data_IF_113546500283
#
_entry.id   IF_113546500283
#
_cell.length_a   1.000
_cell.length_b   1.000
_cell.length_c   1.000
_cell.angle_alpha   90.00
_cell.angle_beta   90.00
_cell.angle_gamma   90.00
#
_symmetry.space_group_name_H-M   'P 1'
#
loop_
_entity.id
_entity.type
_entity.pdbx_description
1 polymer ?
#
# COMPACT_ATOMS: atom_id res chain seq x y z
N UNK A 1 9.35 17.40 -1.48
CA UNK A 1 9.49 16.78 -0.58
C UNK A 1 10.88 16.27 0.43
N UNK A 2 11.37 16.03 1.35
CA UNK A 2 12.56 15.65 2.59
C UNK A 2 11.87 14.22 2.96
N UNK A 3 12.93 13.12 2.81
CA UNK A 3 12.48 12.04 3.49
C UNK A 3 12.84 12.07 5.60
N UNK A 4 12.42 12.00 5.97
CA UNK A 4 12.18 12.01 7.54
C UNK A 4 11.86 10.93 8.40
N UNK A 5 11.96 10.57 9.11
CA UNK A 5 12.28 9.38 9.68
C UNK A 5 11.62 9.92 11.98
N UNK A 6 10.61 8.81 12.15
CA UNK A 6 10.56 8.31 13.60
C UNK A 6 10.69 7.06 14.23
N UNK A 7 11.35 6.95 15.47
CA UNK A 7 11.41 6.07 16.01
C UNK A 7 10.35 5.52 16.93
N UNK A 8 9.73 4.99 17.48
CA UNK A 8 8.89 4.57 18.34
C UNK A 8 8.41 3.32 18.34
N UNK A 9 8.36 2.67 19.62
CA UNK A 9 8.70 1.40 19.89
C UNK A 9 9.50 0.09 19.70
N UNK A 10 10.49 1.26 19.04
CA UNK A 10 11.62 -0.16 18.56
C UNK A 10 11.26 -0.40 16.96
N UNK A 11 10.16 0.18 16.70
CA UNK A 11 9.68 0.01 15.64
C UNK A 11 10.09 1.52 14.08
N UNK A 12 10.58 2.01 13.10
CA UNK A 12 11.16 2.95 12.63
C UNK A 12 10.00 3.60 11.42
N UNK A 13 9.42 4.56 11.37
CA UNK A 13 8.20 5.20 10.61
C UNK A 13 9.09 6.25 9.64
N UNK A 14 8.40 6.00 8.42
CA UNK A 14 9.53 6.57 7.13
C UNK A 14 8.36 7.23 6.59
N UNK A 15 8.73 8.64 6.57
CA UNK A 15 7.84 9.94 6.04
C UNK A 15 8.52 10.25 4.91
N UNK A 16 7.59 11.49 3.85
CA UNK A 16 8.29 12.13 3.32
C UNK A 16 7.20 13.72 3.54
N UNK A 17 8.07 15.14 3.94
CA UNK A 17 7.68 15.74 4.61
C UNK A 17 7.83 17.22 3.84
N UNK A 18 6.79 18.01 3.44
CA UNK A 18 6.47 19.20 3.00
C UNK A 18 8.17 20.39 3.49
N UNK A 19 8.95 21.19 2.75
CA UNK A 19 9.90 21.72 3.79
C UNK A 19 9.60 22.57 4.60
N UNK A 20 8.39 23.05 4.26
CA UNK A 20 7.64 24.33 5.82
C UNK A 20 7.34 23.49 6.96
N UNK A 21 7.13 22.53 6.96
CA UNK A 21 6.52 21.37 7.67
C UNK A 21 8.16 20.55 8.65
N UNK A 22 8.83 21.03 7.89
CA UNK A 22 11.06 20.43 8.51
C UNK A 22 11.12 21.81 8.90
N UNK A 23 11.09 22.73 8.50
CA UNK A 23 11.45 24.11 9.46
C UNK A 23 10.58 24.83 10.03
N UNK A 24 9.49 25.02 10.02
CA UNK A 24 8.70 25.43 10.84
C UNK A 24 7.45 24.01 11.87
N UNK A 25 6.93 24.40 12.37
CA UNK A 25 5.63 23.77 12.94
C UNK A 25 4.37 23.82 12.75
N UNK A 26 3.63 23.04 12.65
CA UNK A 26 1.78 23.69 12.43
C UNK A 26 1.16 24.18 13.42
N UNK A 27 1.57 24.80 14.62
CA UNK A 27 1.33 25.49 15.98
C UNK A 27 2.14 27.02 15.30
N UNK A 28 3.21 27.09 14.52
CA UNK A 28 3.46 28.17 13.86
C UNK A 28 3.11 28.50 12.93
N UNK A 29 1.98 28.09 12.20
CA UNK A 29 1.02 28.19 11.23
C UNK A 29 1.69 27.78 10.00
N UNK A 30 2.93 26.69 9.59
CA UNK A 30 3.23 25.92 8.41
C UNK A 30 2.47 25.18 7.99
N UNK A 31 2.49 24.82 6.57
CA UNK A 31 1.68 24.18 5.81
C UNK A 31 2.06 23.69 5.00
N UNK A 32 1.74 22.31 4.66
CA UNK A 32 2.16 21.35 3.76
C UNK A 32 1.77 20.10 4.24
N UNK A 33 2.28 19.03 3.91
CA UNK A 33 1.95 17.10 3.87
C UNK A 33 2.91 16.92 4.34
N UNK A 34 2.45 15.83 5.68
CA UNK A 34 3.32 14.55 5.96
C UNK A 34 2.70 13.69 5.29
N UNK A 35 3.40 12.55 4.96
CA UNK A 35 2.90 11.69 4.11
C UNK A 35 3.80 10.40 4.32
N UNK A 36 2.95 9.13 4.92
CA UNK A 36 3.67 7.89 5.04
C UNK A 36 4.32 7.38 3.86
N UNK A 37 5.91 6.82 3.97
CA UNK A 37 6.64 6.67 2.55
C UNK A 37 6.43 5.17 2.66
N UNK A 38 5.50 4.15 3.00
CA UNK A 38 4.97 2.96 2.36
C UNK A 38 3.78 3.55 1.81
N UNK A 39 2.70 4.29 1.81
CA UNK A 39 1.82 4.92 1.27
C UNK A 39 1.86 5.13 -0.24
N UNK A 40 3.58 6.31 -0.29
CA UNK A 40 3.64 7.16 -1.43
C UNK A 40 4.35 6.02 -2.77
N UNK A 41 5.14 5.02 -1.49
CA UNK A 41 5.58 4.48 -2.28
C UNK A 41 4.92 2.97 -3.56
N UNK A 42 3.69 2.98 -2.42
CA UNK A 42 2.60 1.37 -3.00
C UNK A 42 2.12 2.59 -4.09
N UNK A 43 1.29 3.57 -3.95
CA UNK A 43 0.90 4.49 -4.98
C UNK A 43 1.74 4.87 -6.11
N UNK A 44 2.61 5.12 -5.55
CA UNK A 44 3.68 5.23 -6.98
C UNK A 44 4.02 3.76 -8.02
N UNK A 45 4.43 2.86 -7.14
CA UNK A 45 4.64 1.39 -7.87
C UNK A 45 3.30 1.17 -8.97
N UNK A 46 1.96 1.46 -8.25
CA UNK A 46 0.85 1.22 -8.70
C UNK A 46 0.52 1.98 -9.91
N UNK A 47 1.05 3.50 -9.68
CA UNK A 47 0.95 4.31 -11.17
C UNK A 47 1.93 4.22 -12.08
N UNK A 48 2.65 3.34 -11.79
CA UNK A 48 3.67 3.41 -12.96
C UNK A 48 3.14 1.71 -13.73
N UNK A 49 3.15 0.85 -12.78
CA UNK A 49 2.60 -0.50 -13.36
C UNK A 49 1.07 -0.21 -14.26
N UNK A 50 0.36 0.64 -13.94
CA UNK A 50 -0.60 1.19 -14.41
C UNK A 50 -0.61 1.94 -15.90
N UNK A 51 0.88 2.66 -15.86
CA UNK A 51 0.83 3.10 -17.08
C UNK A 51 1.92 2.56 -18.16
N UNK A 52 2.33 1.66 -17.44
CA UNK A 52 2.68 0.89 -18.39
C UNK A 52 2.51 -0.47 -18.65
N UNK A 53 0.83 -1.17 -18.20
CA UNK A 53 0.09 -1.88 -18.89
C UNK A 53 -0.54 -1.13 -19.84
N UNK A 54 -0.68 -0.11 -20.16
CA UNK A 54 -1.84 0.68 -21.51
C UNK A 54 -0.90 0.60 -22.54
N UNK A 55 -1.44 -0.15 -23.50
CA UNK A 55 -1.14 -0.11 -24.89
C UNK A 55 -0.43 0.62 -25.29
N UNK A 56 -0.99 2.16 -25.18
CA UNK A 56 -0.48 2.80 -25.91
C UNK A 56 1.02 3.84 -25.25
N UNK A 57 0.74 3.50 -23.91
CA UNK A 57 1.94 3.84 -23.29
C UNK A 57 3.87 2.57 -23.71
N UNK A 58 3.52 1.26 -23.72
CA UNK A 58 3.64 0.66 -24.30
C UNK A 58 4.52 1.12 -25.89
N UNK A 59 3.48 1.15 -26.66
CA UNK A 59 4.11 1.66 -28.05
C UNK A 59 4.59 2.84 -28.23
N UNK A 60 4.49 3.62 -27.32
CA UNK A 60 5.64 5.15 -27.08
C UNK A 60 7.03 4.46 -26.48
N UNK A 61 7.07 3.71 -26.23
CA UNK A 61 8.64 3.05 -25.95
C UNK A 61 9.17 2.22 -26.68
N UNK A 62 8.63 1.77 -27.73
CA UNK A 62 8.91 0.89 -28.94
C UNK A 62 8.63 2.15 -30.45
N UNK A 63 8.57 3.12 -30.46
CA UNK A 63 8.24 4.11 -31.73
C UNK A 63 9.67 4.31 -31.34
N UNK A 64 10.70 4.38 -32.66
CA UNK A 64 12.27 4.61 -32.99
C UNK A 64 12.76 3.31 -32.74
N UNK A 65 12.31 2.47 -32.28
CA UNK A 65 13.35 0.97 -31.76
C UNK A 65 13.25 0.12 -33.02
N UNK A 66 14.13 -0.02 -34.38
CA UNK A 66 13.63 -0.71 -35.47
C UNK A 66 14.51 -2.12 -35.26
N UNK A 67 15.46 -2.17 -34.64
CA UNK A 67 16.23 -3.55 -34.28
C UNK A 67 15.36 -4.65 -33.44
N UNK A 68 14.76 -5.78 -33.89
CA UNK A 68 14.36 -6.69 -33.36
C UNK A 68 14.92 -7.02 -31.79
N UNK A 69 16.58 -7.00 -32.16
CA UNK A 69 16.96 -7.57 -30.66
C UNK A 69 17.40 -6.58 -29.51
N UNK A 70 17.03 -5.27 -29.88
CA UNK A 70 17.17 -4.06 -28.90
C UNK A 70 14.77 -3.75 -28.43
N UNK A 71 14.26 -4.64 -29.15
CA UNK A 71 12.86 -4.48 -28.71
C UNK A 71 12.48 -5.74 -28.17
N UNK A 72 13.07 -6.94 -28.02
CA UNK A 72 12.96 -7.89 -27.24
C UNK A 72 13.61 -7.44 -25.96
N UNK A 73 14.84 -7.26 -25.89
CA UNK A 73 15.82 -6.74 -25.15
C UNK A 73 14.96 -5.49 -23.80
N UNK A 74 14.11 -4.36 -24.13
CA UNK A 74 13.42 -3.63 -23.93
C UNK A 74 12.04 -4.11 -23.29
N UNK A 75 11.44 -5.05 -24.16
CA UNK A 75 10.44 -5.71 -23.56
C UNK A 75 10.78 -6.53 -22.11
N UNK A 76 11.19 -7.09 -22.63
CA UNK A 76 12.17 -8.33 -21.41
C UNK A 76 12.60 -7.06 -19.65
N UNK A 77 12.83 -6.04 -20.15
CA UNK A 77 13.44 -5.09 -19.20
C UNK A 77 12.21 -4.86 -18.29
N UNK A 78 11.19 -4.41 -19.62
CA UNK A 78 9.52 -3.61 -18.91
C UNK A 78 9.20 -5.01 -17.92
N UNK A 79 9.18 -6.10 -18.55
CA UNK A 79 8.59 -6.97 -17.73
C UNK A 79 9.02 -7.26 -16.21
N UNK A 80 10.24 -7.14 -16.28
CA UNK A 80 11.56 -7.44 -15.06
C UNK A 80 10.80 -6.14 -14.24
N UNK A 81 10.69 -4.73 -14.71
CA UNK A 81 10.26 -3.59 -13.85
C UNK A 81 8.79 -4.10 -13.55
N UNK A 82 8.07 -4.26 -14.06
CA UNK A 82 6.69 -4.22 -13.53
C UNK A 82 6.59 -5.90 -12.40
N UNK A 83 7.16 -7.11 -12.78
CA UNK A 83 7.03 -7.94 -11.80
C UNK A 83 7.81 -7.32 -10.26
N UNK A 84 8.98 -6.38 -10.63
CA UNK A 84 9.53 -5.84 -9.18
C UNK A 84 8.62 -4.91 -8.87
N UNK A 85 7.62 -4.16 -9.48
CA UNK A 85 6.68 -3.02 -8.62
C UNK A 85 5.54 -3.48 -8.56
N UNK A 86 5.36 -4.59 -9.26
CA UNK A 86 3.86 -5.64 -8.50
C UNK A 86 4.36 -5.59 -6.73
N UNK A 87 5.45 -6.62 -6.43
CA UNK A 87 6.02 -6.66 -4.96
C UNK A 87 6.29 -5.41 -4.00
N UNK A 88 4.43 -4.47 -4.10
CA UNK A 88 5.08 -2.80 -3.61
C UNK A 88 4.94 -2.90 -2.23
N UNK A 89 6.28 -2.36 -1.59
CA UNK A 89 6.74 -2.62 -0.15
C UNK A 89 8.06 -3.12 0.30
N UNK A 90 8.67 -3.83 -1.18
CA UNK A 90 9.04 -4.34 -0.63
C UNK A 90 10.97 -4.17 -0.86
N UNK A 91 12.08 -4.33 -0.39
CA UNK A 91 13.30 -3.56 -0.38
C UNK A 91 13.88 -3.50 -2.20
N UNK A 92 13.23 -4.10 -2.91
CA UNK A 92 13.60 -4.18 -3.98
C UNK A 92 13.37 -3.20 -5.00
N UNK A 93 11.48 -3.25 -4.69
CA UNK A 93 10.38 -2.33 -5.09
C UNK A 93 11.44 -1.11 -4.78
N UNK A 94 11.49 -0.82 -3.63
CA UNK A 94 12.20 0.68 -2.87
C UNK A 94 12.83 0.82 -3.62
N UNK A 95 14.09 0.52 -3.58
CA UNK A 95 15.27 0.60 -4.51
C UNK A 95 15.35 0.74 -5.80
N UNK A 96 14.62 0.01 -6.37
CA UNK A 96 14.23 0.58 -7.83
C UNK A 96 13.34 1.59 -7.90
N UNK A 97 12.43 2.45 -7.23
CA UNK A 97 11.90 3.75 -6.89
C UNK A 97 13.02 4.47 -6.82
N UNK A 98 13.43 4.38 -5.98
CA UNK A 98 14.38 5.39 -5.65
C UNK A 98 15.72 5.49 -7.00
N UNK A 99 15.68 4.96 -7.32
CA UNK A 99 16.29 5.01 -8.67
C UNK A 99 15.62 5.49 -10.26
N UNK A 100 14.60 5.36 -9.92
CA UNK A 100 14.08 5.38 -11.43
C UNK A 100 13.08 7.15 -11.20
N UNK A 101 12.87 7.00 -10.19
CA UNK A 101 12.02 8.44 -9.81
C UNK A 101 12.79 9.70 -9.41
N UNK A 102 12.85 10.45 -10.29
CA UNK A 102 13.66 11.80 -10.06
C UNK A 102 12.68 12.97 -9.27
N UNK A 103 11.29 12.80 -9.66
CA UNK A 103 10.48 13.93 -9.09
C UNK A 103 9.19 13.72 -8.83
N UNK A 104 8.64 14.48 -7.89
CA UNK A 104 7.36 14.14 -7.18
C UNK A 104 6.34 15.33 -7.26
N UNK A 105 5.89 15.68 -8.14
CA UNK A 105 4.84 16.86 -7.03
C UNK A 105 3.72 16.27 -7.35
N UNK A 106 3.00 17.27 -6.35
CA UNK A 106 1.71 17.11 -5.76
C UNK A 106 0.74 18.33 -5.62
N UNK A 107 -0.37 17.98 -6.09
CA UNK A 107 -1.48 18.70 -5.95
C UNK A 107 -2.89 18.49 -5.18
N UNK A 108 -3.55 18.69 -4.99
CA UNK A 108 -5.21 18.69 -4.26
C UNK A 108 -5.49 17.11 -4.39
N UNK A 109 -5.33 17.28 -6.03
CA UNK A 109 -6.42 16.02 -6.96
C UNK A 109 -5.57 15.47 -7.58
N UNK A 110 -4.06 15.51 -7.41
CA UNK A 110 -3.60 14.58 -8.39
C UNK A 110 -1.87 14.71 -7.79
N UNK A 111 -1.19 13.82 -8.11
CA UNK A 111 0.13 14.02 -8.52
C UNK A 111 0.82 14.03 -9.95
N UNK A 112 1.75 14.17 -9.99
CA UNK A 112 2.86 13.98 -11.22
C UNK A 112 4.10 13.33 -11.04
N UNK A 113 4.19 12.33 -11.51
CA UNK A 113 6.18 12.29 -11.27
C UNK A 113 6.70 11.84 -12.85
N UNK A 114 8.10 12.64 -12.22
CA UNK A 114 8.60 12.49 -13.64
C UNK A 114 9.95 11.22 -13.18
N UNK A 115 9.64 9.77 -14.27
CA UNK A 115 10.76 8.66 -14.23
C UNK A 115 11.34 8.35 -15.28
N UNK A 116 12.66 7.97 -15.37
CA UNK A 116 13.54 7.99 -15.73
C UNK A 116 14.14 6.42 -16.03
N UNK A 117 13.06 5.72 -16.89
CA UNK A 117 12.79 4.23 -16.75
C UNK A 117 14.19 3.61 -17.22
N UNK A 118 14.82 4.23 -17.93
CA UNK A 118 16.69 3.80 -18.44
C UNK A 118 17.35 3.59 -17.00
N UNK A 119 16.88 4.38 -15.92
CA UNK A 119 17.96 4.36 -14.81
C UNK A 119 17.85 3.02 -14.24
N UNK A 120 16.18 1.84 -14.48
CA UNK A 120 16.33 0.57 -14.04
C UNK A 120 17.63 -0.29 -14.49
N UNK A 121 17.54 0.05 -15.41
CA UNK A 121 18.54 -0.76 -16.56
C UNK A 121 20.14 -0.76 -16.87
N UNK A 122 20.68 0.05 -16.22
CA UNK A 122 22.37 0.19 -16.06
C UNK A 122 22.95 -0.37 -15.36
N UNK A 123 22.76 -1.81 -15.20
CA UNK A 123 23.31 -2.56 -14.60
C UNK A 123 23.26 -3.45 -15.89
N UNK A 124 22.95 -4.07 -17.12
CA UNK A 124 23.09 -4.77 -17.92
C UNK A 124 24.47 -4.11 -19.23
N UNK A 125 25.56 -4.95 -19.03
CA UNK A 125 26.95 -4.45 -20.17
C UNK A 125 26.36 -4.16 -21.40
N UNK A 126 24.91 -3.68 -21.88
CA UNK A 126 25.00 -3.65 -23.18
C UNK A 126 23.28 -2.89 -23.21
N UNK A 127 23.72 -1.93 -23.70
CA UNK A 127 23.20 -0.99 -24.47
C UNK A 127 22.63 0.58 -24.11
N UNK A 128 23.29 1.46 -25.24
CA UNK A 128 23.04 2.90 -25.54
C UNK A 128 21.81 3.20 -25.99
N UNK A 129 20.68 2.17 -26.16
CA UNK A 129 19.30 2.71 -26.56
C UNK A 129 18.39 3.11 -25.26
N UNK A 130 18.45 2.68 -24.45
CA UNK A 130 17.71 3.01 -23.14
C UNK A 130 17.79 3.88 -22.23
N UNK A 131 18.93 4.73 -22.34
CA UNK A 131 19.31 5.93 -21.56
C UNK A 131 18.52 6.69 -21.54
N UNK A 132 17.31 7.42 -22.88
CA UNK A 132 16.62 7.94 -22.57
C UNK A 132 14.69 8.01 -22.24
N UNK A 133 14.62 6.65 -22.11
CA UNK A 133 13.24 6.69 -21.55
C UNK A 133 12.50 6.94 -20.35
N UNK A 134 12.25 8.43 -20.67
CA UNK A 134 11.73 9.51 -19.74
C UNK A 134 10.62 9.39 -19.90
N UNK A 135 9.40 9.10 -18.48
CA UNK A 135 7.96 8.70 -18.28
C UNK A 135 8.03 10.18 -17.21
N UNK A 136 6.44 10.99 -17.65
CA UNK A 136 5.74 11.59 -17.14
C UNK A 136 4.60 11.05 -16.31
N UNK A 137 3.93 10.33 -15.61
CA UNK A 137 2.75 10.26 -15.16
C UNK A 137 1.90 10.95 -14.05
N UNK A 138 1.18 11.32 -14.02
CA UNK A 138 0.11 12.20 -13.74
C UNK A 138 -1.02 10.94 -13.28
N UNK A 139 -1.64 11.14 -11.61
CA UNK A 139 -2.35 10.20 -11.33
C UNK A 139 -3.22 11.07 -10.57
N UNK A 140 -4.47 11.21 -10.44
CA UNK A 140 -5.31 11.63 -9.58
C UNK A 140 -5.43 10.87 -8.49
N UNK A 141 -5.37 12.15 -7.23
CA UNK A 141 -5.63 11.18 -5.91
C UNK A 141 -6.39 11.84 -4.84
N UNK A 142 -6.84 10.95 -3.84
CA UNK A 142 -8.31 11.38 -2.68
C UNK A 142 -6.53 11.58 -1.56
N UNK A 143 -6.86 12.94 -0.87
CA UNK A 143 -6.26 13.00 0.45
C UNK A 143 -7.76 12.34 1.41
N UNK A 144 -7.07 11.40 2.09
CA UNK A 144 -7.77 10.96 3.17
C UNK A 144 -7.14 11.05 4.67
N UNK A 145 -7.56 11.87 5.91
CA UNK A 145 -7.51 12.33 6.56
C UNK A 145 -7.41 11.23 7.78
N UNK A 146 -6.81 10.85 8.07
CA UNK A 146 -6.94 9.97 9.52
C UNK A 146 -6.07 9.56 10.29
N UNK A 147 -6.64 10.16 11.75
CA UNK A 147 -5.94 10.10 13.05
C UNK A 147 -4.85 11.06 13.03
N UNK A 148 -4.78 12.07 12.21
CA UNK A 148 -3.77 13.46 12.30
C UNK A 148 -2.54 12.63 11.02
N UNK A 149 -3.02 11.99 10.17
CA UNK A 149 -1.87 10.97 9.37
C UNK A 149 -2.57 10.96 8.50
N UNK A 150 -1.85 11.99 6.76
CA UNK A 150 -2.71 11.67 5.64
C UNK A 150 -2.17 10.59 4.98
N UNK A 151 -3.47 10.40 4.29
CA UNK A 151 -3.51 8.70 3.53
C UNK A 151 -3.88 9.38 2.27
N UNK A 152 -2.82 8.64 0.98
CA UNK A 152 -3.22 9.10 -0.04
C UNK A 152 -3.99 7.94 -0.77
N UNK A 153 -4.44 8.27 -1.56
CA UNK A 153 -4.95 7.18 -1.85
C UNK A 153 -5.32 7.21 -3.75
N UNK A 154 -5.48 6.79 -4.53
CA UNK A 154 -5.64 6.80 -5.78
C UNK A 154 -6.79 6.64 -6.83
N UNK A 155 -7.70 7.57 -7.49
CA UNK A 155 -9.34 7.82 -8.02
C UNK A 155 -8.71 7.12 -9.26
N UNK A 156 -9.71 6.23 -9.76
CA UNK A 156 -9.94 4.95 -11.23
C UNK A 156 -9.12 3.91 -11.09
N UNK A 157 -8.98 3.40 -12.38
CA UNK A 157 -8.47 2.01 -12.48
C UNK A 157 -7.37 1.66 -12.16
N UNK A 158 -6.05 2.34 -11.97
CA UNK A 158 -5.20 1.92 -11.19
C UNK A 158 -5.71 2.16 -10.18
N UNK A 159 -5.94 2.81 -8.80
CA UNK A 159 -6.71 3.04 -7.66
C UNK A 159 -7.72 1.99 -7.29
N UNK A 160 -8.25 1.13 -8.26
CA UNK A 160 -8.80 -0.03 -8.35
C UNK A 160 -8.25 -1.12 -7.87
N UNK A 161 -6.62 -1.35 -7.65
CA UNK A 161 -6.06 -1.92 -7.06
C UNK A 161 -6.11 -1.83 -5.37
N UNK A 162 -7.11 -2.04 -4.72
CA UNK A 162 -7.16 -3.02 -4.16
C UNK A 162 -5.52 -3.60 -3.55
N UNK A 163 -5.21 -2.59 -2.08
CA UNK A 163 -4.00 -2.93 -1.48
C UNK A 163 -4.67 -3.37 -0.08
N UNK A 164 -4.97 -4.70 0.46
CA UNK A 164 -5.47 -5.32 1.44
C UNK A 164 -4.61 -4.72 2.36
N UNK A 165 -5.65 -3.93 3.78
CA UNK A 165 -4.53 -3.69 4.70
C UNK A 165 -4.12 -4.66 5.50
N UNK A 166 -2.49 -5.23 5.58
CA UNK A 166 -2.38 -5.84 6.75
C UNK A 166 -2.50 -5.78 7.46
N UNK A 167 -2.86 -4.45 8.61
CA UNK A 167 -3.13 -5.09 9.80
C UNK A 167 -4.49 -5.43 10.21
N UNK A 168 -5.37 -5.13 9.01
CA UNK A 168 -6.88 -5.75 9.13
C UNK A 168 -6.85 -7.43 8.88
N UNK A 169 -5.83 -7.52 7.61
CA UNK A 169 -5.71 -9.08 7.78
C UNK A 169 -5.32 -9.85 8.46
N UNK A 170 -3.87 -9.47 9.79
CA UNK A 170 -3.83 -9.59 10.89
C UNK A 170 -4.55 -10.16 11.76
N UNK A 171 -5.07 -9.04 11.68
CA UNK A 171 -6.48 -9.24 12.81
C UNK A 171 -6.90 -10.33 12.45
N UNK A 172 -7.44 -10.64 11.23
CA UNK A 172 -8.73 -11.72 11.02
C UNK A 172 -7.90 -13.13 11.29
N UNK A 173 -6.72 -13.07 10.57
CA UNK A 173 -5.93 -14.35 10.70
C UNK A 173 -5.79 -14.55 11.92
N UNK A 174 -5.62 -13.72 13.18
CA UNK A 174 -5.59 -14.18 14.49
C UNK A 174 -6.62 -14.31 14.84
N UNK A 175 -8.26 -13.65 14.63
CA UNK A 175 -8.86 -14.52 15.22
C UNK A 175 -9.57 -15.67 14.83
N UNK A 176 -9.53 -15.51 13.81
CA UNK A 176 -9.15 -17.77 13.01
C UNK A 176 -8.88 -18.72 13.60
N UNK A 177 -7.42 -18.25 13.91
CA UNK A 177 -6.17 -19.12 14.43
C UNK A 177 -6.80 -19.31 16.04
N UNK A 178 -7.26 -17.87 16.94
CA UNK A 178 -7.68 -18.14 18.13
C UNK A 178 -8.78 -18.98 18.47
N UNK A 179 -9.64 -19.17 17.67
CA UNK A 179 -10.98 -19.80 17.28
C UNK A 179 -10.53 -21.23 17.26
N UNK A 180 -10.17 -21.67 16.24
CA UNK A 180 -9.70 -22.90 15.64
C UNK A 180 -8.77 -23.24 17.34
N UNK A 181 -8.11 -22.70 18.06
CA UNK A 181 -7.62 -23.33 19.13
C UNK A 181 -8.15 -23.46 20.43
N UNK A 182 -9.96 -22.59 20.27
CA UNK A 182 -10.67 -22.92 21.23
C UNK A 182 -11.36 -23.71 20.73
N UNK A 183 -12.00 -24.51 19.63
CA UNK A 183 -12.39 -25.54 18.74
C UNK A 183 -12.06 -26.54 18.59
N UNK A 184 -10.83 -27.04 18.65
CA UNK A 184 -9.86 -27.71 18.21
C UNK A 184 -10.11 -29.14 19.06
N UNK A 185 -9.63 -29.92 19.12
CA UNK A 185 -9.36 -31.59 19.74
C UNK A 185 -8.68 -31.46 20.76
N UNK A 186 -7.75 -30.59 21.55
CA UNK A 186 -7.32 -30.31 22.35
C UNK A 186 -7.60 -28.81 22.81
N UNK A 187 -8.63 -28.90 23.46
CA UNK A 187 -9.75 -27.70 23.94
C UNK A 187 -8.54 -26.88 24.68
N UNK A 188 -8.27 -25.78 24.11
CA UNK A 188 -7.27 -24.77 24.65
C UNK A 188 -7.91 -23.70 25.23
N UNK A 189 -7.97 -23.52 26.64
CA UNK A 189 -8.97 -22.39 27.05
C UNK A 189 -8.28 -20.80 26.92
N UNK A 190 -9.51 -20.22 26.93
CA UNK A 190 -9.77 -18.88 26.67
C UNK A 190 -8.41 -18.02 27.41
N UNK A 191 -7.78 -18.59 28.55
CA UNK A 191 -6.48 -18.32 29.72
C UNK A 191 -5.26 -18.60 29.08
N UNK A 192 -5.50 -19.86 28.68
CA UNK A 192 -4.15 -20.21 27.89
C UNK A 192 -3.88 -19.73 26.60
N UNK A 193 -4.85 -19.40 25.41
CA UNK A 193 -4.81 -18.75 24.41
C UNK A 193 -4.04 -17.19 25.01
N UNK A 194 -4.57 -16.40 26.00
CA UNK A 194 -4.14 -15.37 26.09
C UNK A 194 -2.68 -15.14 26.75
N UNK A 195 -2.55 -16.17 27.42
CA UNK A 195 -1.04 -16.31 28.21
C UNK A 195 -0.09 -16.35 26.54
N UNK A 196 -0.93 -17.31 25.75
CA UNK A 196 0.11 -17.65 24.68
C UNK A 196 0.40 -16.63 23.39
N UNK A 197 -0.44 -15.46 23.37
CA UNK A 197 -0.74 -14.41 22.69
C UNK A 197 -0.05 -13.15 23.13
N UNK A 198 0.26 -13.18 24.60
CA UNK A 198 0.99 -11.89 25.63
C UNK A 198 0.04 -11.08 25.38
N UNK A 199 -1.74 -11.55 25.79
CA UNK A 199 -2.84 -10.84 25.94
C UNK A 199 -3.52 -10.97 26.61
N UNK A 200 -4.77 -10.14 27.40
CA UNK A 200 -5.62 -10.42 28.40
C UNK A 200 -6.97 -11.39 27.56
N UNK A 201 -7.86 -11.93 28.50
CA UNK A 201 -8.86 -12.50 28.00
C UNK A 201 -10.09 -12.23 27.41
N UNK A 202 -10.34 -11.00 28.20
CA UNK A 202 -11.36 -10.30 27.31
C UNK A 202 -11.32 -9.42 25.62
N UNK A 203 -9.60 -9.24 25.73
CA UNK A 203 -9.03 -9.01 24.41
C UNK A 203 -9.34 -10.38 23.39
N UNK A 204 -9.11 -11.45 23.79
CA UNK A 204 -9.10 -12.85 23.21
C UNK A 204 -10.56 -12.92 22.73
N UNK A 205 -11.44 -12.89 23.91
CA UNK A 205 -13.13 -13.16 23.94
C UNK A 205 -13.51 -11.79 22.83
N UNK A 206 -13.26 -10.90 22.73
CA UNK A 206 -13.53 -10.14 21.73
C UNK A 206 -13.33 -9.97 20.44
N UNK A 207 -11.88 -10.63 20.45
CA UNK A 207 -11.27 -10.92 19.05
C UNK A 207 -12.24 -12.01 18.47
N UNK A 208 -12.00 -12.56 18.71
CA UNK A 208 -12.65 -14.43 18.56
C UNK A 208 -14.10 -14.51 17.78
N UNK A 209 -15.02 -13.14 18.02
CA UNK A 209 -15.83 -13.08 17.64
C UNK A 209 -16.28 -12.27 15.70
N UNK A 210 -14.63 -11.55 15.57
CA UNK A 210 -14.07 -11.69 14.51
C UNK A 210 -14.28 -12.47 13.52
N UNK A 211 -14.02 -13.99 13.74
CA UNK A 211 -13.44 -14.84 13.03
C UNK A 211 -15.13 -15.40 12.27
N UNK A 212 -16.03 -15.08 12.59
CA UNK A 212 -17.90 -14.67 11.84
C UNK A 212 -18.04 -13.67 11.50
N UNK A 213 -17.15 -12.99 11.20
CA UNK A 213 -17.50 -11.35 10.00
C UNK A 213 -18.03 -12.72 8.78
N UNK A 214 -19.28 -11.48 7.97
CA UNK A 214 -19.77 -12.11 6.85
C UNK A 214 -18.85 -12.01 6.08
N UNK A 215 -19.25 -13.43 4.99
CA UNK A 215 -18.00 -14.00 3.90
C UNK A 215 -17.54 -12.67 3.04
N UNK A 216 -18.65 -11.94 2.41
CA UNK A 216 -18.87 -10.99 1.53
C UNK A 216 -17.73 -9.47 2.44
N UNK A 217 -17.88 -9.46 3.15
CA UNK A 217 -16.65 -8.32 4.21
C UNK A 217 -15.44 -8.80 4.38
N UNK A 218 -15.10 -10.20 4.64
CA UNK A 218 -14.03 -11.25 4.26
C UNK A 218 -13.35 -10.64 3.11
N UNK A 219 -14.05 -10.93 1.86
CA UNK A 219 -13.14 -11.20 1.12
C UNK A 219 -13.23 -9.65 0.02
N UNK A 220 -13.77 -8.90 0.88
CA UNK A 220 -13.83 -7.22 0.40
C UNK A 220 -12.55 -6.91 1.32
N UNK A 221 -11.82 -7.04 2.23
CA UNK A 221 -10.93 -7.20 3.38
C UNK A 221 -9.44 -7.59 2.32
N UNK A 222 -9.84 -9.31 2.03
CA UNK A 222 -8.80 -9.46 1.45
C UNK A 222 -8.89 -9.15 -0.02
N UNK A 223 -9.45 -8.98 -0.74
CA UNK A 223 -9.52 -8.29 -1.58
C UNK A 223 -8.37 -6.70 -1.92
N UNK A 224 -9.29 -6.29 -0.67
CA UNK A 224 -9.02 -4.65 -0.75
C UNK A 224 -10.05 -3.34 -0.46
N UNK A 225 -11.07 -3.83 -1.08
CA UNK A 225 -12.13 -2.97 -1.53
C UNK A 225 -12.88 -2.72 -0.05
N UNK A 226 -12.37 -3.03 1.02
CA UNK A 226 -13.51 -2.49 2.21
C UNK A 226 -13.26 -1.26 2.17
N UNK A 227 -14.53 -0.37 2.94
CA UNK A 227 -14.72 0.51 2.96
C UNK A 227 -13.71 1.32 3.97
N UNK A 228 -13.43 2.56 3.30
CA UNK A 228 -12.13 3.27 3.97
C UNK A 228 -11.97 3.20 5.58
N UNK A 229 -13.19 3.49 6.44
CA UNK A 229 -13.60 3.63 7.60
C UNK A 229 -13.29 2.04 8.27
N UNK A 230 -13.69 0.72 7.51
CA UNK A 230 -13.42 -0.48 8.12
C UNK A 230 -12.29 -1.08 8.48
N UNK A 231 -11.23 -0.80 9.34
CA UNK A 231 -10.04 -0.54 9.56
C UNK A 231 -9.85 -1.81 11.30
N UNK A 232 -8.45 -2.08 11.30
CA UNK A 232 -8.55 -2.98 12.49
C UNK A 232 -8.48 -2.95 13.80
N UNK A 233 -8.29 -1.28 13.92
CA UNK A 233 -8.89 -0.46 15.30
C UNK A 233 -10.37 -0.37 15.57
N UNK A 234 -11.00 -0.50 14.47
CA UNK A 234 -12.48 -0.35 14.70
C UNK A 234 -13.01 -1.63 15.03
N UNK A 235 -12.78 -2.60 14.42
CA UNK A 235 -12.80 -3.82 14.58
C UNK A 235 -12.46 -4.18 15.98
N UNK A 236 -11.61 -3.95 16.37
CA UNK A 236 -10.66 -4.15 18.15
C UNK A 236 -11.71 -3.47 19.18
N UNK A 237 -12.17 -2.20 18.47
CA UNK A 237 -13.06 -1.60 19.49
C UNK A 237 -14.01 -1.94 19.56
N UNK A 238 -14.72 -2.74 18.66
CA UNK A 238 -16.16 -2.92 18.73
C UNK A 238 -16.53 -4.13 19.94
N UNK A 239 -17.21 -3.53 20.67
CA UNK A 239 -17.72 -4.43 21.94
C UNK A 239 -18.65 -5.53 21.59
N UNK A 240 -19.60 -5.68 20.40
CA UNK A 240 -20.42 -6.76 20.50
C UNK A 240 -19.95 -6.53 18.70
N UNK A 241 -19.69 -7.79 18.05
CA UNK A 241 -19.98 -7.76 16.43
C UNK A 241 -21.66 -8.26 16.06
N UNK A 242 -22.16 -7.86 15.42
CA UNK A 242 -23.87 -8.09 15.21
C UNK A 242 -23.99 -9.51 14.79
N UNK A 243 -24.98 -10.22 15.45
CA UNK A 243 -24.80 -11.96 14.85
C UNK A 243 -25.67 -11.89 13.32
N UNK A 244 -26.10 -11.17 12.99
CA UNK A 244 -26.80 -11.03 11.49
C UNK A 244 -25.85 -10.33 10.83
N UNK A 245 -25.42 -11.02 9.54
CA UNK A 245 -24.75 -10.56 8.55
C UNK A 245 -25.21 -9.34 8.22
N UNK A 246 -26.57 -9.53 7.77
CA UNK A 246 -27.23 -8.09 7.17
C UNK A 246 -27.06 -6.94 8.35
N UNK A 247 -26.65 -7.00 9.10
CA UNK A 247 -26.90 -6.32 10.14
C UNK A 247 -24.96 -5.71 10.78
N UNK A 248 -24.14 -6.55 10.04
CA UNK A 248 -22.60 -6.61 9.69
C UNK A 248 -22.66 -5.87 8.71
N UNK A 249 -23.31 -5.38 7.39
CA UNK A 249 -23.22 -4.85 6.35
C UNK A 249 -24.02 -3.69 6.40
N UNK A 250 -25.43 -3.59 7.34
CA UNK A 250 -25.35 -2.03 7.30
C UNK A 250 -24.29 -1.48 8.23
N UNK A 251 -23.78 -2.13 8.96
CA UNK A 251 -22.40 -1.28 10.25
C UNK A 251 -21.15 -1.18 9.37
N UNK A 252 -21.03 -1.89 8.05
CA UNK A 252 -18.92 -2.00 7.95
C UNK A 252 -19.36 -1.68 6.36
N UNK A 253 -20.81 -2.12 5.24
CA UNK A 253 -20.59 -1.74 3.68
C UNK A 253 -21.12 -0.39 3.54
#
# INVERSE_FOLDING_TARGET
MRPVHTTKSGRRYRYYVSPDLIEGSVETGAKGWRIAAEELESILSKAIVGHLHKPESRQSFLDGIYDPNRMELLLSAIDDLLMTLQSSGSGQSKTLLKKIVQRIDFAEEKFTARIELGQAFKHSESQSCIDLLTLEITAPIQLARRSGELKLILKGAAGDTTNPDPNLIKTLLNARRRYRSYTGESETTLSQIAISDDTDIAEVSRSLQLAFLAPDLVSNILDGRQPPELTATKLKRLEKLPLLWEDQRALFG
#
